data_IF_778121845925
#
_entry.id   IF_778121845925
#
_cell.length_a   1.000
_cell.length_b   1.000
_cell.length_c   1.000
_cell.angle_alpha   90.00
_cell.angle_beta   90.00
_cell.angle_gamma   90.00
#
_symmetry.space_group_name_H-M   'P 1'
#
loop_
_entity.id
_entity.type
_entity.pdbx_description
1 polymer ?
#
# COMPACT_ATOMS: atom_id res chain seq x y z
N UNK A 1 -26.11 -25.93 -13.78
CA UNK A 1 -25.62 -25.80 -15.38
C UNK A 1 -25.54 -24.67 -16.28
N UNK A 2 -27.28 -24.49 -16.34
CA UNK A 2 -27.59 -23.10 -17.18
C UNK A 2 -27.17 -21.72 -16.19
N UNK A 3 -27.59 -22.09 -14.78
CA UNK A 3 -27.31 -20.85 -14.26
C UNK A 3 -26.01 -20.33 -14.23
N UNK A 4 -25.17 -21.27 -14.18
CA UNK A 4 -23.56 -20.99 -14.10
C UNK A 4 -22.56 -20.61 -15.58
N UNK A 5 -23.64 -20.78 -16.50
CA UNK A 5 -23.09 -20.70 -17.52
C UNK A 5 -23.66 -19.20 -18.11
N UNK A 6 -25.02 -18.67 -17.32
CA UNK A 6 -25.40 -17.26 -17.62
C UNK A 6 -23.85 -16.17 -16.51
N UNK A 7 -23.97 -16.87 -15.55
CA UNK A 7 -23.16 -16.44 -14.53
C UNK A 7 -21.48 -16.05 -15.40
N UNK A 8 -21.39 -17.34 -15.73
CA UNK A 8 -19.70 -17.02 -16.76
C UNK A 8 -19.40 -16.15 -17.66
N UNK A 9 -21.25 -16.10 -18.31
CA UNK A 9 -21.13 -15.20 -19.21
C UNK A 9 -21.50 -13.56 -19.50
N UNK A 10 -21.64 -13.57 -18.20
CA UNK A 10 -21.93 -12.38 -17.36
C UNK A 10 -20.38 -11.55 -16.94
N UNK A 11 -19.57 -12.57 -16.72
CA UNK A 11 -18.45 -12.09 -15.66
C UNK A 11 -17.29 -11.83 -16.77
N UNK A 12 -17.46 -12.71 -18.12
CA UNK A 12 -16.94 -12.37 -19.33
C UNK A 12 -16.84 -11.17 -19.61
N UNK A 13 -18.00 -10.73 -19.85
CA UNK A 13 -18.45 -9.62 -20.38
C UNK A 13 -18.04 -8.36 -19.71
N UNK A 14 -18.34 -8.51 -18.17
CA UNK A 14 -17.80 -7.32 -17.13
C UNK A 14 -15.97 -7.46 -17.24
N UNK A 15 -15.00 -8.47 -16.89
CA UNK A 15 -14.10 -8.63 -17.23
C UNK A 15 -13.64 -7.65 -18.77
N UNK A 16 -14.21 -8.08 -20.07
CA UNK A 16 -13.36 -7.53 -21.11
C UNK A 16 -13.49 -6.21 -21.32
N UNK A 17 -15.19 -5.52 -20.63
CA UNK A 17 -15.35 -4.33 -20.22
C UNK A 17 -14.20 -3.73 -19.85
N UNK A 18 -14.15 -3.89 -18.52
CA UNK A 18 -13.15 -3.28 -17.82
C UNK A 18 -11.59 -3.45 -18.20
N UNK A 19 -11.11 -4.50 -19.28
CA UNK A 19 -9.91 -3.90 -19.81
C UNK A 19 -10.19 -3.61 -21.35
N UNK A 20 -11.18 -3.08 -21.57
CA UNK A 20 -11.21 -2.49 -23.24
C UNK A 20 -9.74 -1.57 -23.29
N UNK A 21 -9.46 -1.89 -24.44
CA UNK A 21 -7.94 -0.91 -25.14
C UNK A 21 -8.56 0.60 -25.31
N UNK A 22 -9.70 0.59 -25.40
CA UNK A 22 -10.21 1.81 -25.73
C UNK A 22 -10.33 2.86 -24.13
N UNK A 23 -10.17 2.21 -23.51
CA UNK A 23 -10.57 3.27 -21.83
C UNK A 23 -9.43 3.84 -21.91
N UNK A 24 -9.50 5.59 -21.57
CA UNK A 24 -8.90 6.15 -21.29
C UNK A 24 -7.38 5.78 -19.98
N UNK A 25 -8.23 5.07 -18.97
CA UNK A 25 -7.74 4.37 -17.52
C UNK A 25 -8.80 3.71 -16.91
N UNK A 26 -8.63 2.92 -15.86
CA UNK A 26 -9.37 2.00 -14.85
C UNK A 26 -10.62 2.68 -14.70
N UNK A 27 -11.76 1.69 -15.09
CA UNK A 27 -13.36 1.99 -14.78
C UNK A 27 -13.90 1.38 -13.73
N UNK A 28 -13.46 2.22 -12.53
CA UNK A 28 -13.85 2.01 -11.22
C UNK A 28 -14.92 1.29 -10.87
N UNK A 29 -15.87 1.72 -12.17
CA UNK A 29 -17.53 1.59 -11.55
C UNK A 29 -17.65 0.07 -11.93
N UNK A 30 -17.26 -0.41 -13.09
CA UNK A 30 -16.66 -1.69 -13.48
C UNK A 30 -16.05 -2.87 -12.59
N UNK A 31 -14.91 -2.12 -12.53
CA UNK A 31 -13.75 -3.04 -11.29
C UNK A 31 -14.84 -2.94 -9.93
N UNK A 32 -15.46 -2.43 -9.17
CA UNK A 32 -16.36 -2.71 -8.15
C UNK A 32 -17.30 -3.80 -8.88
N UNK A 33 -17.89 -3.66 -9.87
CA UNK A 33 -19.06 -4.32 -9.85
C UNK A 33 -18.80 -5.98 -9.87
N UNK A 34 -17.28 -5.90 -10.69
CA UNK A 34 -16.84 -7.53 -10.41
C UNK A 34 -16.29 -7.58 -9.19
N UNK A 35 -16.20 -6.76 -8.17
CA UNK A 35 -15.70 -6.87 -6.95
C UNK A 35 -17.46 -7.60 -6.29
N UNK A 36 -18.16 -7.03 -6.58
CA UNK A 36 -19.63 -7.53 -5.68
C UNK A 36 -19.93 -8.94 -6.93
N UNK A 37 -19.90 -9.11 -7.95
CA UNK A 37 -20.11 -10.33 -8.51
C UNK A 37 -19.53 -11.12 -7.99
N UNK A 38 -17.93 -11.29 -7.62
CA UNK A 38 -17.42 -12.03 -7.03
C UNK A 38 -17.94 -12.77 -5.78
N UNK A 39 -17.86 -11.09 -4.88
CA UNK A 39 -18.65 -11.54 -3.42
C UNK A 39 -20.00 -12.02 -3.16
N UNK A 40 -20.82 -11.98 -4.58
CA UNK A 40 -22.26 -12.71 -4.18
C UNK A 40 -21.95 -14.42 -4.79
N UNK A 41 -21.23 -14.44 -6.16
CA UNK A 41 -21.09 -15.56 -6.40
C UNK A 41 -19.85 -16.30 -6.66
N UNK A 42 -19.17 -16.61 -5.24
CA UNK A 42 -18.30 -17.08 -4.35
C UNK A 42 -17.70 -18.60 -5.83
N UNK A 43 -18.76 -19.26 -6.81
CA UNK A 43 -18.72 -20.66 -7.05
C UNK A 43 -17.70 -19.66 -8.88
N UNK A 44 -17.45 -18.92 -9.12
CA UNK A 44 -17.09 -18.46 -10.74
C UNK A 44 -15.55 -17.66 -9.84
N UNK A 45 -15.47 -17.58 -8.98
CA UNK A 45 -13.69 -16.85 -8.41
C UNK A 45 -12.48 -17.17 -9.44
N UNK A 46 -12.72 -18.90 -9.32
CA UNK A 46 -11.66 -19.40 -10.33
C UNK A 46 -12.12 -19.08 -11.86
N UNK A 47 -12.66 -18.95 -12.27
CA UNK A 47 -13.12 -18.13 -13.68
C UNK A 47 -12.57 -16.54 -13.85
N UNK A 48 -12.76 -16.03 -12.61
CA UNK A 48 -12.54 -14.73 -12.98
C UNK A 48 -11.24 -14.96 -13.18
N UNK A 49 -10.35 -15.30 -11.89
CA UNK A 49 -8.95 -15.77 -11.81
C UNK A 49 -8.25 -15.58 -13.36
N UNK A 50 -8.95 -17.08 -14.25
CA UNK A 50 -8.54 -17.55 -15.56
C UNK A 50 -8.71 -16.32 -16.36
N UNK A 51 -9.93 -15.61 -16.42
CA UNK A 51 -10.28 -14.55 -17.30
C UNK A 51 -9.09 -12.98 -17.37
N UNK A 52 -8.70 -13.18 -16.01
CA UNK A 52 -7.95 -12.06 -15.66
C UNK A 52 -6.28 -12.38 -16.65
N UNK A 53 -5.83 -13.85 -15.77
CA UNK A 53 -5.04 -14.62 -16.62
C UNK A 53 -4.62 -14.29 -18.16
N UNK A 54 -5.82 -14.24 -18.70
CA UNK A 54 -6.07 -13.98 -19.92
C UNK A 54 -5.81 -13.02 -20.66
N UNK A 55 -6.27 -11.37 -19.57
CA UNK A 55 -5.87 -9.98 -20.34
C UNK A 55 -4.36 -9.71 -19.67
N UNK A 56 -3.93 -10.40 -18.89
CA UNK A 56 -2.50 -10.37 -18.63
C UNK A 56 -2.10 -11.03 -19.85
N UNK A 57 -1.94 -11.77 -20.74
CA UNK A 57 -1.55 -12.71 -21.55
C UNK A 57 -1.96 -11.96 -23.31
N UNK A 58 -2.56 -10.75 -22.90
CA UNK A 58 -3.11 -10.04 -24.26
C UNK A 58 -1.90 -9.58 -24.97
N UNK A 59 -0.28 -9.26 -24.68
CA UNK A 59 0.15 -8.17 -25.29
C UNK A 59 -0.02 -7.04 -25.81
N UNK A 60 -0.68 -6.55 -25.43
CA UNK A 60 -1.36 -5.33 -24.96
C UNK A 60 -1.01 -4.62 -24.12
N UNK A 61 -0.49 -3.26 -23.90
CA UNK A 61 0.10 -2.70 -22.95
C UNK A 61 -0.85 -1.83 -22.02
N UNK A 62 -2.10 -2.07 -23.19
CA UNK A 62 -3.21 -1.11 -22.13
C UNK A 62 -4.20 -2.19 -21.51
N UNK A 63 -4.32 -3.30 -21.92
CA UNK A 63 -5.22 -4.25 -21.45
C UNK A 63 -4.80 -4.82 -20.36
N UNK A 64 -3.11 -5.53 -20.47
CA UNK A 64 -2.33 -5.67 -19.34
C UNK A 64 -2.42 -4.57 -18.12
N UNK A 65 -2.12 -3.38 -18.05
CA UNK A 65 -2.24 -2.45 -17.47
C UNK A 65 -3.58 -2.90 -16.17
N UNK A 66 -4.87 -2.76 -17.26
CA UNK A 66 -5.78 -2.34 -16.67
C UNK A 66 -6.61 -4.30 -16.23
N UNK A 67 -5.95 -4.62 -16.82
CA UNK A 67 -5.98 -6.50 -16.12
C UNK A 67 -5.28 -6.20 -14.38
N UNK A 68 -3.96 -5.72 -14.42
CA UNK A 68 -3.48 -5.66 -13.40
C UNK A 68 -4.06 -4.78 -12.18
N UNK A 69 -4.12 -3.24 -12.76
CA UNK A 69 -5.37 -2.75 -11.55
C UNK A 69 -6.81 -3.20 -11.38
N UNK A 70 -7.21 -4.13 -12.52
CA UNK A 70 -8.30 -4.85 -11.97
C UNK A 70 -8.06 -6.36 -10.87
N UNK A 71 -7.08 -6.62 -11.23
CA UNK A 71 -6.39 -7.72 -10.08
C UNK A 71 -6.38 -7.29 -8.75
N UNK A 72 -5.77 -6.13 -8.91
CA UNK A 72 -5.27 -5.66 -7.24
C UNK A 72 -6.29 -5.31 -6.64
N UNK A 73 -7.36 -4.65 -7.76
CA UNK A 73 -9.11 -4.03 -6.91
C UNK A 73 -10.05 -5.67 -6.16
N UNK A 74 -10.37 -6.84 -6.98
CA UNK A 74 -11.14 -8.15 -6.86
C UNK A 74 -9.68 -8.61 -5.72
N UNK A 75 -8.50 -8.87 -5.99
CA UNK A 75 -7.78 -9.01 -4.58
C UNK A 75 -8.22 -8.17 -3.43
N UNK A 76 -8.51 -7.13 -3.31
CA UNK A 76 -8.32 -6.11 -2.16
C UNK A 76 -9.82 -6.25 -1.86
N UNK A 77 -11.32 -6.50 -2.44
CA UNK A 77 -12.34 -6.32 -2.13
C UNK A 77 -13.33 -7.78 -2.06
N UNK A 78 -12.25 -8.27 -2.84
CA UNK A 78 -13.02 -9.75 -2.98
C UNK A 78 -13.41 -10.79 -2.11
N UNK A 79 -14.05 -12.42 -2.24
CA UNK A 79 -13.60 -13.49 -1.08
C UNK A 79 -12.45 -13.42 -1.49
N UNK A 80 -11.76 -14.86 -0.30
CA UNK A 80 -10.96 -15.29 0.18
C UNK A 80 -10.24 -16.50 -1.29
N UNK A 81 -11.48 -17.16 -1.87
CA UNK A 81 -10.92 -17.60 -2.62
C UNK A 81 -10.24 -16.92 -4.21
N UNK A 82 -10.53 -15.72 -4.21
CA UNK A 82 -9.86 -15.10 -5.40
C UNK A 82 -8.03 -15.19 -4.99
N UNK A 83 -8.11 -14.45 -3.76
CA UNK A 83 -6.89 -14.81 -3.24
C UNK A 83 -5.71 -16.19 -3.40
N UNK A 84 -6.57 -17.20 -3.41
CA UNK A 84 -6.13 -18.44 -3.15
C UNK A 84 -6.00 -18.62 -4.55
N UNK A 85 -6.52 -18.46 -5.61
CA UNK A 85 -6.47 -18.70 -7.09
C UNK A 85 -5.32 -17.80 -7.72
N UNK A 86 -5.30 -16.87 -7.18
CA UNK A 86 -4.32 -15.56 -7.32
C UNK A 86 -2.98 -16.42 -7.17
N UNK A 87 -2.62 -16.85 -6.08
CA UNK A 87 -1.33 -17.40 -5.30
C UNK A 87 -0.56 -18.47 -6.39
N UNK A 88 -1.56 -19.25 -7.04
CA UNK A 88 -1.63 -20.64 -8.02
C UNK A 88 -0.42 -19.51 -8.71
N UNK A 89 0.68 -20.79 -8.95
CA UNK A 89 2.33 -20.73 -9.37
C UNK A 89 1.71 -20.00 -10.80
N UNK A 90 0.95 -20.35 -11.90
CA UNK A 90 0.55 -19.87 -13.25
C UNK A 90 -0.23 -18.42 -13.41
N UNK A 91 -0.53 -18.20 -12.20
CA UNK A 91 -1.34 -16.63 -12.12
C UNK A 91 0.01 -15.83 -11.57
N UNK A 92 0.90 -16.21 -10.67
CA UNK A 92 2.15 -15.21 -10.10
C UNK A 92 3.03 -15.26 -11.06
N UNK A 93 3.45 -16.03 -11.29
CA UNK A 93 4.54 -16.43 -13.04
C UNK A 93 4.37 -15.28 -14.04
N UNK A 94 2.81 -15.43 -14.51
CA UNK A 94 2.17 -14.63 -15.40
C UNK A 94 2.86 -12.99 -14.90
N UNK A 95 2.39 -12.53 -13.61
CA UNK A 95 2.19 -11.15 -13.02
C UNK A 95 4.16 -11.17 -13.10
N UNK A 96 5.07 -11.83 -12.78
CA UNK A 96 6.32 -11.79 -12.65
C UNK A 96 7.19 -11.76 -14.21
N UNK A 97 6.67 -11.83 -15.07
CA UNK A 97 6.73 -11.85 -16.32
C UNK A 97 6.85 -10.18 -16.79
N UNK A 98 5.79 -9.97 -16.98
CA UNK A 98 5.81 -8.25 -16.68
C UNK A 98 6.59 -7.62 -15.98
N UNK A 99 7.08 -7.76 -15.02
CA UNK A 99 8.08 -7.04 -14.34
C UNK A 99 9.62 -6.67 -15.06
N UNK A 100 9.65 -6.95 -16.62
CA UNK A 100 10.58 -7.04 -17.18
C UNK A 100 10.56 -5.94 -18.22
N UNK A 101 9.48 -4.94 -18.14
CA UNK A 101 9.69 -3.85 -18.71
C UNK A 101 9.31 -3.90 -20.12
N UNK A 102 9.18 -5.23 -20.89
CA UNK A 102 8.58 -5.41 -22.59
C UNK A 102 7.62 -4.99 -23.01
N UNK A 103 6.17 -4.39 -21.66
CA UNK A 103 5.14 -3.77 -22.23
C UNK A 103 5.12 -2.20 -21.77
N UNK A 104 6.37 -1.70 -21.43
CA UNK A 104 6.23 -0.27 -20.85
C UNK A 104 6.48 0.19 -19.25
N UNK A 105 6.44 1.08 -18.95
CA UNK A 105 7.03 0.98 -17.36
C UNK A 105 5.82 1.32 -16.96
N UNK A 106 4.58 1.52 -17.42
CA UNK A 106 3.54 1.52 -16.17
C UNK A 106 3.15 0.08 -15.90
N UNK A 107 3.10 -0.85 -16.97
CA UNK A 107 2.66 -2.16 -16.72
C UNK A 107 3.94 -2.82 -15.96
N UNK A 108 5.19 -2.81 -15.94
CA UNK A 108 6.02 -2.88 -15.16
C UNK A 108 5.98 -2.98 -13.67
N UNK A 109 6.12 -0.98 -13.32
CA UNK A 109 5.50 -0.58 -12.01
C UNK A 109 4.27 -0.84 -11.30
N UNK A 110 3.57 -1.57 -12.20
CA UNK A 110 2.24 -2.06 -11.56
C UNK A 110 2.50 -3.24 -11.07
N UNK A 111 2.68 -4.36 -11.91
CA UNK A 111 3.00 -5.67 -11.81
C UNK A 111 4.43 -5.94 -10.66
N UNK A 112 5.34 -4.83 -10.24
CA UNK A 112 6.18 -4.67 -9.05
C UNK A 112 5.67 -4.34 -8.05
N UNK A 113 4.70 -3.11 -7.83
CA UNK A 113 4.06 -2.91 -6.82
C UNK A 113 3.15 -3.97 -6.19
N UNK A 114 2.39 -4.69 -7.19
CA UNK A 114 1.46 -5.60 -6.91
C UNK A 114 2.41 -6.72 -5.97
N UNK A 115 3.52 -7.50 -6.67
CA UNK A 115 3.78 -8.68 -5.81
C UNK A 115 4.84 -7.93 -4.87
N UNK A 116 4.83 -6.22 -4.69
CA UNK A 116 5.65 -6.26 -3.42
C UNK A 116 4.92 -6.18 -2.42
N UNK A 117 3.28 -5.60 -2.53
CA UNK A 117 2.31 -5.52 -1.85
C UNK A 117 2.06 -6.94 -1.15
N UNK A 118 1.63 -7.81 -2.10
CA UNK A 118 1.54 -9.56 -1.88
C UNK A 118 2.51 -10.00 -0.78
N UNK A 119 3.49 -10.05 -0.93
CA UNK A 119 5.09 -10.26 -0.23
C UNK A 119 4.81 -9.81 1.04
N UNK A 120 5.17 -8.23 1.20
CA UNK A 120 4.52 -7.79 2.50
C UNK A 120 3.69 -8.06 3.37
N UNK A 121 1.94 -8.72 3.08
CA UNK A 121 0.83 -8.71 3.03
C UNK A 121 0.89 -10.10 4.07
N UNK A 122 1.60 -11.01 3.26
CA UNK A 122 1.63 -13.19 3.30
C UNK A 122 2.89 -13.11 3.78
N UNK A 123 3.99 -12.47 3.84
CA UNK A 123 5.36 -12.89 4.52
C UNK A 123 5.50 -14.54 3.94
N UNK A 124 5.19 -15.76 3.65
CA UNK A 124 5.45 -16.48 3.36
C UNK A 124 4.31 -16.95 2.39
N UNK A 125 4.79 -18.23 1.95
CA UNK A 125 4.12 -18.95 0.81
C UNK A 125 4.33 -18.15 -0.55
N UNK A 126 3.57 -18.81 -2.03
CA UNK A 126 3.90 -18.42 -3.43
C UNK A 126 4.28 -16.99 -3.68
N UNK A 127 3.71 -15.92 -2.91
CA UNK A 127 3.64 -14.82 -2.92
C UNK A 127 4.77 -14.28 -2.18
N UNK A 128 5.37 -14.71 -1.45
CA UNK A 128 7.14 -14.15 -0.95
C UNK A 128 8.07 -14.92 -1.83
N UNK A 129 7.58 -16.53 -2.15
CA UNK A 129 8.55 -17.04 -2.77
C UNK A 129 8.99 -16.34 -4.16
N UNK A 130 8.13 -15.82 -4.96
CA UNK A 130 8.15 -14.97 -5.99
C UNK A 130 8.76 -14.04 -6.24
N UNK A 131 8.23 -12.99 -4.87
CA UNK A 131 9.38 -11.60 -4.75
C UNK A 131 10.70 -11.86 -4.29
N UNK A 132 10.81 -12.60 -3.29
CA UNK A 132 12.48 -13.65 -3.31
C UNK A 132 12.96 -13.64 -4.60
N UNK A 133 12.24 -14.92 -5.60
CA UNK A 133 12.84 -15.06 -6.56
C UNK A 133 13.30 -13.53 -7.51
N UNK A 134 12.48 -12.83 -7.70
CA UNK A 134 12.64 -11.14 -8.24
C UNK A 134 13.55 -10.38 -7.63
N UNK A 135 14.20 -10.89 -6.83
CA UNK A 135 15.25 -10.38 -5.81
C UNK A 135 16.45 -10.78 -6.22
N UNK A 136 16.91 -12.15 -6.43
CA UNK A 136 17.59 -13.11 -6.32
C UNK A 136 18.23 -12.36 -8.01
N UNK A 137 16.97 -12.07 -8.50
CA UNK A 137 17.12 -12.49 -10.34
C UNK A 137 17.86 -10.24 -10.41
N UNK A 138 17.88 -9.80 -9.51
CA UNK A 138 18.10 -8.23 -9.28
C UNK A 138 17.44 -7.16 -9.64
N UNK A 139 16.26 -7.99 -9.71
CA UNK A 139 14.95 -6.84 -9.73
C UNK A 139 14.53 -6.22 -8.54
N UNK A 140 14.75 -4.36 -9.03
CA UNK A 140 14.68 -3.58 -8.16
C UNK A 140 12.57 -3.25 -7.71
N UNK A 141 12.69 -3.35 -6.32
CA UNK A 141 11.32 -3.57 -6.25
C UNK A 141 10.86 -1.87 -5.65
N UNK A 142 9.87 -1.43 -6.31
CA UNK A 142 9.43 0.64 -5.76
C UNK A 142 9.63 0.64 -4.05
N UNK A 143 9.41 1.49 -3.43
CA UNK A 143 9.42 1.70 -1.99
C UNK A 143 7.44 1.85 -2.18
N UNK A 144 6.76 1.05 -1.19
CA UNK A 144 5.34 0.84 -1.10
C UNK A 144 5.49 1.94 0.04
N UNK A 145 4.29 3.15 -0.62
CA UNK A 145 4.23 4.43 0.65
C UNK A 145 3.33 3.77 1.68
N UNK A 146 3.93 3.52 2.69
CA UNK A 146 3.10 3.00 3.65
C UNK A 146 2.28 3.94 4.52
N UNK A 147 1.36 3.55 3.58
CA UNK A 147 -0.71 4.21 3.75
C UNK A 147 -0.62 3.59 5.53
N UNK A 148 -0.89 5.28 5.93
CA UNK A 148 -1.54 5.37 7.64
C UNK A 148 -2.45 3.64 7.93
N UNK A 149 -2.50 4.04 9.63
CA UNK A 149 -2.91 2.04 9.94
C UNK A 149 -4.15 2.31 9.52
N UNK A 150 -3.93 1.01 8.50
CA UNK A 150 -5.33 0.04 8.78
C UNK A 150 -5.77 -0.15 10.16
N UNK A 151 -6.98 0.23 10.35
CA UNK A 151 -7.65 -0.52 11.44
C UNK A 151 -8.35 -1.91 11.11
N UNK A 152 -8.22 -2.99 11.63
CA UNK A 152 -8.74 -4.43 12.14
C UNK A 152 -9.12 -4.66 13.48
N UNK A 153 -10.27 -5.05 13.84
CA UNK A 153 -10.12 -5.55 15.73
C UNK A 153 -9.73 -6.80 15.50
N UNK A 154 -9.28 -7.23 16.69
CA UNK A 154 -9.98 -8.39 17.13
C UNK A 154 -10.75 -8.58 18.12
N UNK A 155 -12.21 -9.39 17.51
CA UNK A 155 -12.78 -9.45 18.22
C UNK A 155 -13.10 -10.70 19.42
N UNK A 156 -13.29 -10.22 20.37
CA UNK A 156 -14.00 -11.45 21.51
C UNK A 156 -12.78 -12.63 22.35
N UNK A 157 -12.38 -11.61 23.72
CA UNK A 157 -12.51 -12.73 24.39
C UNK A 157 -13.58 -12.11 25.31
N UNK A 158 -14.79 -12.66 25.55
CA UNK A 158 -15.71 -12.82 26.28
C UNK A 158 -15.49 -12.70 28.33
N UNK A 159 -16.31 -11.19 28.61
CA UNK A 159 -18.04 -11.73 29.57
C UNK A 159 -18.03 -10.06 29.60
N UNK A 160 -19.81 -9.92 29.23
CA UNK A 160 -20.67 -8.90 30.11
C UNK A 160 -20.47 -7.57 30.58
N UNK A 161 -20.76 -6.76 30.28
CA UNK A 161 -22.02 -5.82 30.27
C UNK A 161 -22.54 -4.56 29.06
N UNK A 162 -23.69 -4.92 28.36
CA UNK A 162 -24.29 -3.71 27.66
C UNK A 162 -24.36 -2.31 28.52
N UNK A 163 -24.34 -1.10 28.00
CA UNK A 163 -24.47 -0.78 26.92
C UNK A 163 -24.85 0.64 27.17
N UNK A 164 -24.52 1.78 26.23
CA UNK A 164 -24.85 2.95 25.64
C UNK A 164 -24.04 3.77 24.97
N UNK A 165 -24.07 3.69 23.63
CA UNK A 165 -23.62 4.01 22.43
C UNK A 165 -22.46 5.20 22.37
N UNK A 166 -21.05 5.69 22.32
CA UNK A 166 -20.62 6.72 21.56
C UNK A 166 -19.96 6.40 20.88
N UNK A 167 -20.39 7.42 18.94
CA UNK A 167 -19.58 6.79 18.31
C UNK A 167 -18.13 7.22 18.32
N UNK A 168 -17.04 6.52 17.59
CA UNK A 168 -15.68 7.50 17.46
C UNK A 168 -15.53 8.62 16.58
N UNK A 169 -15.55 9.47 16.85
CA UNK A 169 -15.17 10.87 16.08
C UNK A 169 -14.25 10.70 15.47
N UNK A 170 -14.35 10.92 14.13
CA UNK A 170 -13.67 11.09 12.58
C UNK A 170 -12.91 12.60 13.12
N UNK A 171 -11.45 12.31 13.44
CA UNK A 171 -10.67 13.23 13.47
C UNK A 171 -10.64 14.76 12.19
N UNK A 172 -11.10 15.46 12.56
CA UNK A 172 -10.81 16.39 11.48
C UNK A 172 -9.40 16.68 11.20
N UNK A 173 -9.00 16.93 9.99
CA UNK A 173 -8.25 17.74 9.19
C UNK A 173 -7.24 18.59 10.14
N UNK A 174 -7.47 19.57 10.85
CA UNK A 174 -7.52 20.29 11.38
C UNK A 174 -6.79 19.43 13.08
N UNK A 175 -7.77 18.37 13.69
CA UNK A 175 -7.14 17.57 14.51
C UNK A 175 -5.63 17.32 14.19
N UNK A 176 -5.68 16.31 13.06
CA UNK A 176 -4.61 15.98 12.44
C UNK A 176 -3.08 17.28 12.18
N UNK A 177 -3.62 17.92 12.01
CA UNK A 177 -2.55 19.23 12.19
C UNK A 177 -2.15 19.56 13.44
N UNK A 178 -2.83 19.38 14.16
CA UNK A 178 -2.48 19.70 15.24
C UNK A 178 -1.66 19.00 16.46
N UNK A 179 -2.32 18.01 15.88
CA UNK A 179 -1.14 16.49 16.46
C UNK A 179 0.31 16.94 15.73
N UNK A 180 0.36 16.96 14.65
CA UNK A 180 1.05 16.81 13.97
C UNK A 180 2.58 17.95 14.41
N UNK A 181 2.30 19.11 14.97
CA UNK A 181 2.70 20.07 15.49
C UNK A 181 2.73 19.60 16.50
N UNK A 182 2.38 18.96 17.18
CA UNK A 182 2.64 18.67 18.64
C UNK A 182 3.76 17.71 18.60
N UNK A 183 4.02 16.63 17.38
CA UNK A 183 4.72 15.65 17.71
C UNK A 183 5.79 16.46 16.80
N UNK A 184 6.02 17.44 16.29
CA UNK A 184 7.27 18.29 15.91
C UNK A 184 8.01 19.03 16.78
N UNK A 185 6.96 19.58 17.97
CA UNK A 185 7.63 20.29 19.09
C UNK A 185 8.26 19.13 19.68
N UNK A 186 7.30 18.38 20.52
CA UNK A 186 8.29 16.95 21.11
C UNK A 186 9.82 16.87 20.21
N UNK A 187 10.21 16.55 18.76
CA UNK A 187 11.17 16.03 17.86
C UNK A 187 11.95 17.46 18.56
N UNK A 188 11.21 19.01 18.31
CA UNK A 188 12.37 20.41 18.67
C UNK A 188 13.20 20.17 20.07
N UNK A 189 12.17 19.12 21.23
CA UNK A 189 12.89 19.53 22.67
C UNK A 189 13.82 18.59 22.51
N UNK A 190 13.84 17.45 22.01
CA UNK A 190 14.70 16.17 21.83
C UNK A 190 15.82 16.60 21.17
N UNK A 191 16.22 17.52 20.34
CA UNK A 191 17.34 17.88 20.05
C UNK A 191 17.92 19.33 20.56
N UNK A 192 16.91 19.50 21.87
CA UNK A 192 17.35 20.68 23.22
C UNK A 192 17.77 19.77 23.84
N UNK A 193 18.11 18.90 23.94
CA UNK A 193 17.79 17.86 25.28
C UNK A 193 19.28 17.56 24.90
N UNK A 194 19.38 16.81 23.17
CA UNK A 194 20.70 16.13 22.59
C UNK A 194 22.05 17.60 22.82
N UNK A 195 21.57 18.24 22.61
CA UNK A 195 22.69 19.52 22.68
C UNK A 195 23.14 19.89 24.00
N UNK A 196 22.00 19.73 25.01
CA UNK A 196 22.64 20.08 26.54
C UNK A 196 23.08 19.30 26.87
N UNK A 197 22.68 17.40 26.34
CA UNK A 197 23.71 16.15 27.19
C UNK A 197 24.98 16.32 26.33
N UNK A 198 25.23 17.06 24.94
CA UNK A 198 26.51 16.80 24.39
C UNK A 198 27.44 18.01 25.07
N UNK A 199 26.45 19.11 25.31
CA UNK A 199 27.59 19.77 26.33
C UNK A 199 27.87 19.60 28.05
N UNK A 200 27.23 18.90 28.76
CA UNK A 200 27.32 18.59 29.71
C UNK A 200 27.90 17.17 30.02
N UNK A 201 27.98 16.07 29.18
CA UNK A 201 28.72 15.25 28.68
C UNK A 201 28.79 14.01 30.14
N UNK A 202 27.63 13.38 30.32
CA UNK A 202 27.49 12.28 31.54
C UNK A 202 26.68 11.12 31.41
N UNK A 203 25.91 11.04 29.91
CA UNK A 203 25.14 9.40 29.94
C UNK A 203 25.05 9.31 28.43
N UNK A 204 26.12 8.39 27.95
CA UNK A 204 26.40 7.88 26.77
C UNK A 204 25.28 6.95 26.16
N UNK A 205 24.36 6.72 27.16
CA UNK A 205 23.17 6.25 27.12
C UNK A 205 21.90 6.42 26.43
N UNK A 206 21.83 8.24 27.56
CA UNK A 206 20.68 8.91 27.02
C UNK A 206 20.91 9.58 25.74
N UNK A 207 22.19 10.06 25.75
CA UNK A 207 22.66 9.99 24.52
C UNK A 207 22.39 9.36 23.03
N UNK A 208 22.70 8.22 23.24
CA UNK A 208 22.36 7.29 22.22
C UNK A 208 21.07 6.71 21.77
N UNK A 209 20.24 6.82 22.38
CA UNK A 209 18.54 6.88 22.88
C UNK A 209 18.11 8.28 21.98
N UNK A 210 18.70 9.22 22.43
CA UNK A 210 18.28 10.43 21.64
C UNK A 210 18.63 10.39 20.41
N UNK A 211 20.12 10.35 19.85
CA UNK A 211 20.24 10.11 18.55
C UNK A 211 19.22 9.18 17.95
N UNK A 212 19.31 7.88 18.50
CA UNK A 212 18.57 6.60 17.51
C UNK A 212 16.94 7.24 17.63
N UNK A 213 16.42 7.85 18.65
CA UNK A 213 15.13 8.56 18.18
C UNK A 213 14.86 9.45 17.02
N UNK A 214 16.32 10.46 17.12
CA UNK A 214 16.27 11.56 15.47
C UNK A 214 16.16 10.78 14.40
N UNK A 215 17.50 9.81 14.78
CA UNK A 215 17.61 9.21 13.55
C UNK A 215 16.11 8.57 12.78
N UNK A 216 15.48 7.94 13.52
CA UNK A 216 14.10 7.07 13.35
C UNK A 216 13.30 8.32 12.58
N UNK A 217 12.96 9.57 13.19
CA UNK A 217 12.33 10.55 12.80
C UNK A 217 12.92 11.12 11.17
N UNK A 218 13.86 10.93 10.55
CA UNK A 218 14.24 11.61 9.73
C UNK A 218 13.75 11.02 7.94
N UNK A 219 13.10 9.36 7.67
CA UNK A 219 12.24 9.45 6.76
C UNK A 219 10.90 9.83 7.32
N UNK A 220 10.44 10.17 8.45
CA UNK A 220 8.80 10.64 8.73
C UNK A 220 9.17 12.25 8.19
N UNK A 221 10.46 12.80 8.08
CA UNK A 221 10.35 14.56 7.93
C UNK A 221 10.17 14.08 6.37
N UNK A 222 11.14 13.57 5.71
CA UNK A 222 11.33 13.55 4.65
C UNK A 222 9.78 13.95 3.64
N UNK A 223 8.97 12.57 3.92
CA UNK A 223 7.48 12.25 3.57
C UNK A 223 6.80 13.73 3.92
N UNK A 224 7.05 14.55 4.76
CA UNK A 224 6.22 15.78 5.55
C UNK A 224 6.59 16.75 4.25
N UNK A 225 8.26 16.75 4.04
CA UNK A 225 8.81 17.87 3.14
C UNK A 225 7.98 17.78 1.76
N UNK A 226 8.10 16.61 1.25
CA UNK A 226 7.39 15.79 -0.05
C UNK A 226 6.08 16.70 0.00
N UNK A 227 5.17 16.27 0.89
CA UNK A 227 3.81 16.38 1.20
C UNK A 227 4.05 18.04 1.14
N UNK A 228 4.97 19.18 1.57
CA UNK A 228 4.64 20.28 1.58
C UNK A 228 4.64 20.80 0.18
N UNK A 229 5.63 20.14 -0.24
CA UNK A 229 5.68 20.39 -1.66
C UNK A 229 5.07 20.32 -2.63
N UNK A 230 3.90 19.17 -2.76
CA UNK A 230 2.90 18.85 -3.16
C UNK A 230 1.31 19.64 -2.95
N UNK A 231 1.53 20.18 -1.54
CA UNK A 231 0.78 21.23 -1.55
C UNK A 231 -0.26 20.71 -0.54
N UNK A 232 -0.61 19.66 0.21
CA UNK A 232 -0.68 18.79 1.11
C UNK A 232 -0.84 19.17 2.41
N UNK A 233 0.46 20.37 2.73
CA UNK A 233 0.21 20.85 4.36
C UNK A 233 0.92 21.97 3.61
N UNK A 234 0.60 23.20 4.93
CA UNK A 234 0.76 24.55 4.14
C UNK A 234 2.02 24.94 4.80
N UNK A 235 2.51 26.28 3.99
CA UNK A 235 3.50 26.83 3.57
C UNK A 235 4.81 26.79 5.00
N UNK A 236 3.81 27.21 6.23
CA UNK A 236 4.24 27.83 7.76
C UNK A 236 4.65 26.03 7.57
N UNK A 237 4.28 25.35 8.07
CA UNK A 237 4.34 23.35 8.64
C UNK A 237 5.40 23.34 7.45
N UNK A 238 5.25 23.31 6.34
CA UNK A 238 6.75 22.89 5.60
C UNK A 238 7.84 23.73 6.27
N UNK A 239 7.81 24.99 6.29
CA UNK A 239 9.06 25.80 6.93
C UNK A 239 9.15 25.01 7.92
N UNK A 240 8.75 24.70 9.39
CA UNK A 240 8.80 23.80 10.22
C UNK A 240 9.88 22.82 9.95
N UNK A 241 9.05 21.53 9.04
CA UNK A 241 9.29 20.54 8.96
C UNK A 241 11.10 20.80 7.90
N UNK A 242 11.44 21.89 7.16
CA UNK A 242 12.99 21.89 6.45
C UNK A 242 13.78 22.28 7.98
N UNK A 243 13.45 23.41 8.67
CA UNK A 243 14.03 24.17 9.69
C UNK A 243 14.70 23.03 10.99
N UNK A 244 13.74 21.84 11.24
CA UNK A 244 13.48 20.44 11.70
C UNK A 244 14.89 19.61 11.62
N UNK A 245 14.71 19.40 9.60
CA UNK A 245 15.65 18.04 9.03
C UNK A 245 16.79 18.77 9.03
N UNK A 246 16.80 20.25 8.70
CA UNK A 246 18.46 20.39 9.22
C UNK A 246 19.17 20.73 10.29
N UNK A 247 18.32 20.76 11.42
CA UNK A 247 18.77 20.93 12.81
C UNK A 247 19.14 19.31 13.26
N UNK A 248 18.38 18.16 12.15
CA UNK A 248 19.00 16.91 12.56
C UNK A 248 20.38 16.70 11.80
N UNK A 249 20.05 17.17 10.71
CA UNK A 249 21.54 16.77 9.68
C UNK A 249 22.76 17.29 10.06
N UNK A 250 22.89 18.43 11.07
CA UNK A 250 23.88 19.29 11.55
C UNK A 250 24.25 18.26 13.15
N UNK A 251 23.31 17.35 13.56
CA UNK A 251 23.47 16.29 14.82
C UNK A 251 24.54 15.45 14.30
N UNK A 252 24.86 15.06 12.97
CA UNK A 252 25.58 13.75 12.20
C UNK A 252 26.64 13.87 11.48
N UNK A 253 26.88 15.57 11.86
CA UNK A 253 28.42 15.72 11.04
C UNK A 253 29.14 16.51 12.25
N UNK A 254 28.55 17.00 13.09
CA UNK A 254 29.52 17.40 14.78
C UNK A 254 29.81 15.82 15.56
#
# INVERSE_FOLDING_TARGET
>A
MADDMLKLAEVENLVARATDEALDGPEWALNMALCDYANAYQSICDDIVRLLQRQLQSGNPKVTFLALVLTETVVKNGPALIYSSVASRCFLHQVAILSNGSLGVDVQHQALILIRQWADAFQSGAFYDIYQQLQVQGVVFPELENNAPVFTPPSSTTSLKEEMALKPKRHSREQQLQKLHADLKVVQQKIKILRDLYASTQDEKELDDVVDFLRQCQPRMNTLIEGGIMGKVDEYTLEECLNVREDILWQFVM
#
